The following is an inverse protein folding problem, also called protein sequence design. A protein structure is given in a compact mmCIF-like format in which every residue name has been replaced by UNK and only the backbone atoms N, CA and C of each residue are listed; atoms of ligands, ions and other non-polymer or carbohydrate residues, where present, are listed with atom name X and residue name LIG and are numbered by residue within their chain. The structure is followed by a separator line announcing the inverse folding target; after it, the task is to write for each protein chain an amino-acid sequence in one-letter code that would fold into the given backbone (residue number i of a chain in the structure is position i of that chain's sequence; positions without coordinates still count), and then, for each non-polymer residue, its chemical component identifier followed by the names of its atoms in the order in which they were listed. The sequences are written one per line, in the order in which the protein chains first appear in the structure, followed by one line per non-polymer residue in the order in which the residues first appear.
data_IF_992119224181
#
_entry.id   IF_992119224181
#
_cell.length_a   1.000
_cell.length_b   1.000
_cell.length_c   1.000
_cell.angle_alpha   90.00
_cell.angle_beta   90.00
_cell.angle_gamma   90.00
#
_symmetry.space_group_name_H-M   'P 1'
#
loop_
_entity.id
_entity.type
_entity.pdbx_description
1 polymer ?
#
# COMPACT_ATOMS: atom_id res chain seq x y z
N UNK A 1 -18.56 -17.25 -4.02
CA UNK A 1 -17.35 -16.39 -4.83
C UNK A 1 -18.19 -15.03 -4.25
N UNK A 2 -16.69 -14.23 -4.04
CA UNK A 2 -16.70 -12.97 -3.84
C UNK A 2 -17.27 -11.71 -5.01
N UNK A 3 -17.47 -10.91 -4.17
CA UNK A 3 -17.54 -9.41 -5.52
C UNK A 3 -16.26 -9.22 -6.47
N UNK A 4 -15.61 -8.32 -7.44
CA UNK A 4 -14.95 -8.10 -7.98
C UNK A 4 -14.17 -7.05 -7.29
N UNK A 5 -13.25 -7.36 -7.07
CA UNK A 5 -12.08 -6.01 -5.94
C UNK A 5 -10.44 -5.77 -6.70
N UNK A 6 -10.36 -4.72 -6.86
CA UNK A 6 -9.11 -3.78 -7.08
C UNK A 6 -7.94 -3.95 -5.73
N UNK A 7 -7.10 -4.49 -5.89
CA UNK A 7 -5.79 -5.02 -5.01
C UNK A 7 -4.63 -3.64 -4.71
N UNK A 8 -4.39 -2.69 -4.22
CA UNK A 8 -2.99 -2.26 -4.86
C UNK A 8 -2.37 -2.54 -3.58
N UNK A 9 -1.29 -3.39 -3.89
CA UNK A 9 0.32 -3.99 -2.69
C UNK A 9 1.02 -3.13 -2.92
N UNK A 10 1.85 -2.88 -2.57
CA UNK A 10 3.41 -1.46 -2.15
C UNK A 10 4.29 -2.27 -1.14
N UNK A 11 5.36 -2.10 -1.65
CA UNK A 11 6.39 -2.60 -0.22
C UNK A 11 7.46 -1.57 -0.99
N UNK A 12 8.74 -1.26 0.35
CA UNK A 12 9.76 -0.19 -0.09
C UNK A 12 11.01 -0.87 -0.10
N UNK A 13 11.19 -0.10 -1.63
CA UNK A 13 12.37 -0.97 -1.85
C UNK A 13 14.17 -0.86 -1.40
N UNK A 14 14.65 -2.08 -1.09
CA UNK A 14 15.91 -2.09 -0.57
C UNK A 14 16.20 -1.11 1.11
N UNK A 15 14.46 -1.83 1.30
CA UNK A 15 14.70 -1.40 2.86
C UNK A 15 15.61 -2.24 3.88
N UNK A 16 15.65 -3.57 3.69
CA UNK A 16 16.50 -3.89 4.50
C UNK A 16 17.99 -3.42 5.17
N UNK A 17 18.50 -3.34 3.88
CA UNK A 17 19.71 -2.65 3.98
C UNK A 17 20.03 -1.16 4.25
N UNK A 18 18.74 -0.35 4.78
CA UNK A 18 18.55 1.15 5.24
C UNK A 18 18.50 1.14 6.76
N UNK A 19 17.89 -0.23 7.26
CA UNK A 19 17.36 -0.36 8.39
C UNK A 19 18.77 -0.72 9.06
N UNK A 20 19.80 -1.64 8.26
CA UNK A 20 21.17 -2.34 8.79
C UNK A 20 22.11 -0.25 8.88
N UNK A 21 21.96 0.34 8.27
CA UNK A 21 22.54 1.60 7.74
C UNK A 21 22.39 2.43 9.45
N UNK A 22 21.17 2.73 9.08
CA UNK A 22 20.45 4.10 10.17
C UNK A 22 19.13 3.64 10.75
N UNK A 23 19.02 2.78 12.06
CA UNK A 23 17.48 2.71 12.32
C UNK A 23 16.70 3.77 12.70
N UNK A 24 17.45 5.08 13.33
CA UNK A 24 16.50 6.04 13.31
C UNK A 24 16.30 6.60 12.66
N UNK A 25 16.99 6.82 11.26
CA UNK A 25 16.42 7.50 9.74
C UNK A 25 15.69 6.48 9.35
N UNK A 26 15.36 5.46 9.53
CA UNK A 26 14.67 4.97 8.70
C UNK A 26 13.26 4.46 9.54
N UNK A 27 13.27 4.95 10.96
CA UNK A 27 12.09 4.76 11.60
C UNK A 27 11.27 5.98 11.26
N UNK A 28 12.19 7.45 10.91
CA UNK A 28 11.58 8.59 10.47
C UNK A 28 11.00 8.46 9.03
N UNK A 29 11.31 8.07 8.11
CA UNK A 29 11.36 7.98 6.72
C UNK A 29 10.31 7.15 6.51
N UNK A 30 10.18 5.76 7.66
CA UNK A 30 9.05 5.09 7.56
C UNK A 30 7.89 5.92 7.73
N UNK A 31 8.04 5.84 9.13
CA UNK A 31 6.67 7.33 9.72
C UNK A 31 6.82 7.94 8.76
N UNK A 32 6.83 8.66 8.17
CA UNK A 32 6.52 9.60 7.01
C UNK A 32 6.19 9.08 5.75
N UNK A 33 6.32 8.26 5.46
CA UNK A 33 5.83 7.18 4.25
C UNK A 33 4.53 6.41 4.75
N UNK A 34 4.77 6.12 5.94
CA UNK A 34 2.85 5.35 6.35
C UNK A 34 2.05 6.10 6.48
N UNK A 35 2.27 7.93 7.15
CA UNK A 35 1.35 8.74 6.70
C UNK A 35 1.23 9.20 5.43
N UNK A 36 1.78 9.30 4.37
CA UNK A 36 1.54 9.49 2.72
C UNK A 36 0.44 8.32 2.23
N UNK A 37 1.07 6.99 2.64
CA UNK A 37 -0.19 6.22 2.11
C UNK A 37 -1.47 6.26 2.75
N UNK A 38 -1.57 6.21 3.86
CA UNK A 38 -2.54 6.72 4.76
C UNK A 38 -3.74 7.08 4.09
N UNK A 39 -3.22 8.60 4.21
CA UNK A 39 -3.76 10.14 3.64
C UNK A 39 -4.21 9.40 1.98
N UNK A 40 -3.34 8.82 1.23
CA UNK A 40 -3.95 8.52 -0.24
C UNK A 40 -4.97 7.55 -0.23
N UNK A 41 -4.86 6.73 0.28
CA UNK A 41 -6.14 5.56 0.93
C UNK A 41 -7.13 5.98 1.12
N UNK A 42 -7.31 7.35 1.98
CA UNK A 42 -8.66 7.76 2.98
C UNK A 42 -9.33 8.42 1.73
N UNK A 43 -8.47 9.41 1.20
CA UNK A 43 -8.93 10.11 0.14
C UNK A 43 -9.69 9.64 -1.42
N UNK A 44 -8.39 8.46 -1.54
CA UNK A 44 -9.53 7.33 -2.73
C UNK A 44 -10.45 6.46 -2.46
N UNK A 45 -10.59 6.23 -1.50
CA UNK A 45 -11.70 5.39 -0.88
C UNK A 45 -11.20 3.90 -0.65
N UNK A 46 -10.16 3.79 -0.75
CA UNK A 46 -9.69 2.35 0.07
C UNK A 46 -9.62 2.15 1.15
N UNK A 47 -9.11 0.73 1.83
CA UNK A 47 -9.37 0.21 2.41
C UNK A 47 -8.11 -0.95 3.20
N UNK A 48 -7.55 -0.46 4.10
CA UNK A 48 -6.31 -1.47 4.43
C UNK A 48 -6.77 -2.68 4.71
N UNK A 49 -6.38 -3.35 4.71
CA UNK A 49 -6.45 -5.22 5.20
C UNK A 49 -5.43 -5.74 5.57
N UNK A 50 -4.07 -5.24 5.28
CA UNK A 50 -2.42 -5.98 5.06
C UNK A 50 -1.37 -4.79 5.73
N UNK A 51 -0.48 -4.84 7.00
CA UNK A 51 0.53 -3.92 6.88
C UNK A 51 1.61 -5.44 7.36
N UNK A 52 2.49 -5.34 5.92
CA UNK A 52 3.22 -6.37 6.64
C UNK A 52 4.80 -5.99 6.49
N UNK A 53 5.52 -5.62 7.48
CA UNK A 53 6.93 -5.26 7.23
C UNK A 53 6.55 -3.83 6.92
N UNK A 54 7.22 -3.17 5.75
CA UNK A 54 7.09 -2.09 5.50
C UNK A 54 5.96 -1.77 4.19
N UNK A 55 4.96 -2.83 3.58
CA UNK A 55 4.40 -2.63 2.72
C UNK A 55 3.03 -2.64 3.23
N UNK A 56 1.94 -2.44 2.07
CA UNK A 56 0.58 -2.18 2.67
C UNK A 56 -0.20 -3.18 1.72
N UNK A 57 -1.57 -3.70 1.66
CA UNK A 57 -2.18 -4.45 1.14
C UNK A 57 -3.59 -3.15 1.02
N UNK A 58 -4.16 -2.91 -0.06
CA UNK A 58 -5.26 -2.04 0.42
C UNK A 58 -6.23 -2.79 -0.75
N UNK A 59 -7.59 -2.62 -0.37
CA UNK A 59 -8.56 -2.86 -1.30
C UNK A 59 -9.27 -1.26 -1.36
N UNK A 60 -9.47 -1.41 -3.24
CA UNK A 60 -10.78 -0.75 -3.41
C UNK A 60 -12.40 -1.32 -4.54
N UNK A 61 -13.42 -0.70 -4.13
CA UNK A 61 -14.45 -0.87 -5.31
C UNK A 61 -13.84 -0.93 -6.65
N UNK A 62 -12.92 -0.11 -7.48
CA UNK A 62 -12.91 0.40 -8.62
C UNK A 62 -11.55 0.07 -8.72
N UNK A 63 -11.10 0.13 -9.75
CA UNK A 63 -9.55 0.13 -10.43
C UNK A 63 -9.43 2.12 -10.20
N UNK A 64 -10.43 2.68 -10.49
CA UNK A 64 -9.82 4.96 -10.74
C UNK A 64 -9.26 4.62 -8.93
N UNK A 65 -9.75 4.59 -7.98
CA UNK A 65 -9.50 4.24 -7.05
C UNK A 65 -8.53 3.82 -6.49
N UNK A 66 -7.88 2.50 -6.82
CA UNK A 66 -6.72 1.99 -6.68
C UNK A 66 -5.26 2.95 -7.58
N UNK A 67 -5.63 3.05 -8.49
CA UNK A 67 -4.61 3.91 -9.73
C UNK A 67 -4.60 5.24 -9.16
N UNK A 68 -5.58 6.10 -8.44
CA UNK A 68 -5.72 7.44 -7.94
C UNK A 68 -4.47 6.96 -6.63
N UNK A 69 -4.71 6.28 -5.74
CA UNK A 69 -4.19 6.33 -4.70
C UNK A 69 -2.68 6.10 -4.93
N UNK A 70 -2.33 5.19 -5.87
CA UNK A 70 -0.95 4.82 -6.37
C UNK A 70 -0.21 5.77 -6.92
N UNK A 71 -0.79 6.76 -8.36
CA UNK A 71 -0.14 8.16 -8.01
C UNK A 71 0.27 9.18 -7.15
N UNK A 72 -1.12 8.98 -6.26
CA UNK A 72 -1.02 10.38 -5.19
C UNK A 72 0.44 9.89 -4.28
N UNK A 73 0.61 8.70 -4.03
CA UNK A 73 1.61 8.45 -3.28
C UNK A 73 2.71 8.42 -3.80
N UNK A 74 3.09 8.09 -5.04
CA UNK A 74 4.43 8.00 -6.01
C UNK A 74 4.65 9.85 -6.07
N UNK A 75 3.73 10.38 -6.55
CA UNK A 75 4.08 11.91 -6.22
C UNK A 75 4.35 12.68 -4.92
N UNK A 76 3.65 11.88 -4.00
CA UNK A 76 4.54 12.40 -2.97
C UNK A 76 5.57 12.02 -2.21
N UNK A 77 5.91 11.25 -2.80
CA UNK A 77 7.24 10.69 -2.31
C UNK A 77 8.21 10.76 -3.46
N UNK A 78 7.97 11.50 -4.67
CA UNK A 78 8.84 11.86 -5.75
C UNK A 78 10.05 12.38 -5.03
N UNK A 79 10.26 13.19 -3.96
CA UNK A 79 11.58 13.87 -3.65
C UNK A 79 12.01 12.91 -2.21
N UNK A 80 11.73 12.02 -1.76
CA UNK A 80 11.65 11.37 -0.88
C UNK A 80 12.85 10.29 -1.12
N UNK A 81 13.83 9.93 -0.09
CA UNK A 81 15.02 8.79 -0.14
C UNK A 81 13.87 7.41 -0.53
N UNK A 82 13.03 7.07 0.00
CA UNK A 82 12.11 5.38 0.11
C UNK A 82 11.76 5.03 -1.32
N UNK A 83 11.68 4.23 -2.02
CA UNK A 83 11.13 4.17 -3.48
C UNK A 83 10.52 2.89 -3.05
N UNK A 84 9.12 3.56 -3.45
CA UNK A 84 8.11 2.36 -3.19
C UNK A 84 7.41 1.51 -4.68
N UNK A 85 7.87 0.20 -4.00
CA UNK A 85 7.06 -0.67 -5.57
C UNK A 85 5.67 -1.02 -5.13
N UNK A 86 5.17 -1.01 -6.31
CA UNK A 86 3.55 -1.09 -6.28
C UNK A 86 2.96 -2.11 -7.57
N UNK A 87 2.12 -2.70 -6.96
CA UNK A 87 1.17 -3.51 -7.98
C UNK A 87 -0.33 -3.74 -8.03
N UNK A 88 -1.02 -3.62 -8.61
CA UNK A 88 -2.27 -3.93 -8.83
C UNK A 88 -3.24 -4.89 -9.71
N UNK A 89 -4.18 -5.57 -8.94
CA UNK A 89 -4.46 -6.52 -9.23
C UNK A 89 -6.33 -6.46 -9.02
N UNK A 90 -6.64 -6.88 -9.98
CA UNK A 90 -8.70 -6.93 -10.10
C UNK A 90 -8.56 -8.72 -9.81
N UNK A 91 -9.53 -9.05 -8.92
CA UNK A 91 -10.10 -10.62 -8.74
C UNK A 91 -11.41 -10.11 -7.79
N UNK A 92 -11.79 -11.74 -7.73
CA UNK A 92 -12.69 -11.51 -6.74
C UNK A 92 -11.93 -12.19 -5.71
N UNK A 93 -12.26 -11.43 -4.48
CA UNK A 93 -12.08 -12.15 -3.37
C UNK A 93 -13.47 -11.33 -2.06
N UNK A 94 -13.47 -12.46 -0.96
CA UNK A 94 -14.43 -12.22 -0.07
C UNK A 94 -13.65 -11.41 1.12
N UNK A 95 -14.61 -10.78 1.65
CA UNK A 95 -13.96 -9.72 3.11
C UNK A 95 -14.57 -10.34 4.17
N UNK A 96 -14.01 -10.54 5.28
CA UNK A 96 -14.28 -11.01 6.56
C UNK A 96 -13.67 -10.27 7.55
N UNK A 97 -14.18 -10.06 8.60
CA UNK A 97 -13.15 -9.43 9.30
C UNK A 97 -12.00 -8.25 9.23
N UNK A 98 -12.49 -7.85 8.39
CA UNK A 98 -11.20 -6.24 7.78
C UNK A 98 -10.26 -6.99 6.86
N UNK A 99 -10.58 -8.80 6.59
CA UNK A 99 -9.79 -9.13 5.90
C UNK A 99 -10.34 -9.93 4.50
N UNK A 100 -9.23 -10.22 3.69
CA UNK A 100 -9.76 -10.77 2.09
C UNK A 100 -9.35 -11.81 1.61
N UNK A 101 -9.94 -12.71 1.54
CA UNK A 101 -10.06 -14.14 1.07
C UNK A 101 -10.48 -14.68 -0.41
N UNK A 102 -9.52 -14.48 -0.98
CA UNK A 102 -9.90 -15.81 -2.84
C UNK A 102 -8.58 -15.82 -3.28
N UNK A 103 -8.77 -16.58 -4.35
CA UNK A 103 -7.77 -16.77 -5.56
C UNK A 103 -6.96 -15.73 -5.72
N UNK A 104 -7.46 -14.29 -5.73
CA UNK A 104 -6.84 -13.23 -6.03
C UNK A 104 -5.72 -13.04 -5.40
N UNK A 105 -5.84 -13.58 -3.72
CA UNK A 105 -4.43 -13.09 -3.05
C UNK A 105 -4.16 -14.55 -2.33
#
# INVERSE_FOLDING_TARGET
MGPLRCFLFTDIEGSSPRWDADQDEMAGLLAHHDRVVRDAVVRSGGKVFSTGGDGFGVAFDDVTGAIGCALGVQDALTQDPLRVRMGIHVGEASERDNSFFGPTL
#
